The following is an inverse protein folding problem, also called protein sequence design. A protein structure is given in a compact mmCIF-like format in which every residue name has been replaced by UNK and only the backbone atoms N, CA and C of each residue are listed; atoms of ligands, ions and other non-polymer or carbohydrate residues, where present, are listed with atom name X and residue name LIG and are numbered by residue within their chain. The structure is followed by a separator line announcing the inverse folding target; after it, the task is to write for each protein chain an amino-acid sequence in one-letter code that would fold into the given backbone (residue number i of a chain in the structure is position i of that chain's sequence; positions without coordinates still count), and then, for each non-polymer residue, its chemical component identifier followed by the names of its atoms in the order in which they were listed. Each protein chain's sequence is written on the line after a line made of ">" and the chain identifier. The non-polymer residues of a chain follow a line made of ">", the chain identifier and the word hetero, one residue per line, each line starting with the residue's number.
data_IF_661212468040
#
_entry.id   IF_661212468040
#
_cell.length_a   1.000
_cell.length_b   1.000
_cell.length_c   1.000
_cell.angle_alpha   90.00
_cell.angle_beta   90.00
_cell.angle_gamma   90.00
#
_symmetry.space_group_name_H-M   'P 1'
#
loop_
_entity.id
_entity.type
_entity.pdbx_description
1 polymer ?
#
# COMPACT_ATOMS: atom_id res chain seq x y z
N UNK A 1 3.09 12.62 3.96
CA UNK A 1 2.92 11.58 3.74
C UNK A 1 2.52 11.02 2.59
N UNK A 2 2.36 11.94 0.96
CA UNK A 2 2.13 11.12 0.37
C UNK A 2 3.31 10.35 -0.52
N UNK A 3 4.28 10.28 -0.31
CA UNK A 3 5.32 9.37 -0.90
C UNK A 3 5.15 7.73 -0.05
N UNK A 4 5.05 7.91 0.94
CA UNK A 4 5.09 6.90 1.73
C UNK A 4 3.91 6.01 1.19
N UNK A 5 2.69 6.49 1.69
CA UNK A 5 1.68 5.70 0.79
C UNK A 5 1.49 5.20 -0.26
N UNK A 6 2.43 6.06 -1.37
CA UNK A 6 2.63 5.51 -2.73
C UNK A 6 3.61 4.42 -2.53
N UNK A 7 4.34 4.36 -1.80
CA UNK A 7 5.81 3.50 -1.80
C UNK A 7 4.52 2.17 -1.30
N UNK A 8 4.08 2.13 -0.30
CA UNK A 8 3.24 1.29 0.37
C UNK A 8 2.30 0.33 -0.84
N UNK A 9 1.71 1.18 -1.74
CA UNK A 9 0.25 0.97 -2.91
C UNK A 9 1.71 0.34 -3.81
N UNK A 10 3.32 0.49 -4.16
CA UNK A 10 3.96 -0.14 -5.08
C UNK A 10 4.42 -1.21 -5.04
N UNK A 11 4.90 -1.21 -3.28
CA UNK A 11 5.39 -2.66 -3.33
C UNK A 11 4.48 -3.40 -3.02
N UNK A 12 2.60 -3.03 -2.52
CA UNK A 12 1.87 -4.69 -2.38
C UNK A 12 2.04 -4.74 -4.37
N UNK A 13 1.63 -3.72 -4.70
CA UNK A 13 1.34 -4.04 -6.68
C UNK A 13 2.46 -4.86 -6.66
N UNK A 14 3.34 -4.66 -6.84
CA UNK A 14 4.94 -5.74 -7.14
C UNK A 14 4.45 -6.98 -6.68
N UNK A 15 4.28 -7.12 -5.56
CA UNK A 15 4.27 -8.31 -4.89
C UNK A 15 3.23 -9.40 -5.61
N UNK A 16 2.16 -8.43 -5.56
CA UNK A 16 0.92 -9.10 -6.50
C UNK A 16 1.06 -9.84 -7.86
N UNK A 17 2.14 -8.92 -8.46
CA UNK A 17 2.67 -9.52 -9.88
C UNK A 17 3.47 -10.83 -9.75
N UNK A 18 4.51 -10.97 -8.82
CA UNK A 18 5.40 -12.05 -8.37
C UNK A 18 4.46 -12.89 -7.87
N UNK A 19 3.31 -12.98 -7.64
CA UNK A 19 2.66 -14.16 -6.41
C UNK A 19 1.90 -14.37 -7.72
N UNK A 20 1.07 -13.72 -8.35
CA UNK A 20 0.51 -13.85 -9.94
C UNK A 20 1.61 -15.13 -10.55
N UNK A 21 2.48 -14.24 -10.99
CA UNK A 21 3.35 -14.77 -12.02
C UNK A 21 4.01 -16.03 -11.81
N UNK A 22 3.95 -16.45 -9.97
CA UNK A 22 4.32 -18.01 -9.64
C UNK A 22 3.34 -19.08 -10.11
N UNK A 23 2.49 -18.95 -10.31
CA UNK A 23 1.31 -19.76 -10.59
C UNK A 23 0.78 -20.72 -9.34
N UNK A 24 0.65 -21.69 -9.85
CA UNK A 24 -0.33 -22.55 -8.37
C UNK A 24 0.77 -23.27 -7.74
N UNK A 25 2.36 -22.67 -7.80
CA UNK A 25 3.71 -23.33 -6.63
C UNK A 25 3.64 -22.07 -5.83
N UNK A 26 2.68 -21.05 -6.21
CA UNK A 26 2.84 -20.07 -4.75
C UNK A 26 2.39 -20.22 -3.45
N UNK A 27 1.11 -21.28 -4.21
CA UNK A 27 -0.49 -21.68 -3.35
C UNK A 27 0.54 -22.62 -1.83
N UNK A 28 1.57 -23.06 -2.39
CA UNK A 28 2.16 -24.30 -1.43
C UNK A 28 2.46 -23.72 -0.12
N UNK A 29 2.47 -24.06 1.13
CA UNK A 29 2.45 -23.40 2.34
C UNK A 29 4.08 -23.24 2.66
N UNK A 30 4.91 -24.20 2.34
CA UNK A 30 6.47 -23.74 2.16
C UNK A 30 6.90 -22.98 1.55
N UNK A 31 6.54 -22.29 0.12
CA UNK A 31 7.16 -21.45 -0.41
C UNK A 31 6.63 -20.11 0.28
N UNK A 32 8.00 -18.91 0.38
CA UNK A 32 7.72 -17.84 1.04
C UNK A 32 6.86 -16.66 0.12
N UNK A 33 6.88 -16.94 -0.78
CA UNK A 33 5.95 -15.46 -1.42
C UNK A 33 4.30 -15.50 -1.17
N UNK A 34 3.64 -16.63 -0.93
CA UNK A 34 2.17 -16.52 -0.55
C UNK A 34 2.42 -15.83 1.07
N UNK A 35 3.43 -15.66 1.84
CA UNK A 35 3.49 -14.94 3.09
C UNK A 35 3.56 -13.82 3.03
N UNK A 36 4.71 -13.68 1.71
CA UNK A 36 4.90 -11.68 1.82
C UNK A 36 3.55 -11.25 0.69
N UNK A 37 2.99 -11.72 -0.01
CA UNK A 37 1.64 -11.91 0.12
C UNK A 37 0.30 -11.39 0.99
N UNK A 38 0.27 -11.91 1.61
CA UNK A 38 -0.81 -12.15 2.80
C UNK A 38 -0.45 -11.24 3.47
N UNK A 39 1.04 -10.66 4.07
CA UNK A 39 1.67 -10.09 5.03
C UNK A 39 1.25 -8.49 5.07
N UNK A 40 1.77 -8.73 3.46
CA UNK A 40 2.07 -7.07 2.74
C UNK A 40 0.35 -6.47 2.46
N UNK A 41 -0.62 -7.42 2.42
CA UNK A 41 -1.98 -6.82 2.42
C UNK A 41 -2.62 -6.81 4.02
N UNK A 42 -2.25 -7.33 4.92
CA UNK A 42 -2.55 -7.32 5.90
C UNK A 42 -1.61 -6.04 6.56
N UNK A 43 -0.29 -5.67 6.07
CA UNK A 43 0.40 -4.34 6.35
C UNK A 43 -0.39 -3.21 5.64
N UNK A 44 -1.43 -3.54 4.58
CA UNK A 44 -1.86 -2.48 3.80
C UNK A 44 -3.04 -1.51 4.67
N UNK A 45 -3.83 -2.25 5.87
CA UNK A 45 -5.07 -1.74 6.40
C UNK A 45 -4.50 -0.93 7.49
N UNK A 46 -3.46 -0.97 7.56
CA UNK A 46 -2.91 0.00 9.30
C UNK A 46 -3.63 1.10 8.10
N UNK A 47 -3.98 2.16 9.41
CA UNK A 47 -4.73 3.61 9.20
C UNK A 47 -3.52 4.67 8.43
N UNK A 48 -2.53 4.24 8.55
CA UNK A 48 -1.11 5.50 8.18
C UNK A 48 -0.88 5.08 6.57
N UNK A 49 -1.42 3.87 5.58
CA UNK A 49 -1.28 3.59 4.96
C UNK A 49 -2.24 3.74 4.32
N UNK A 50 -3.01 4.78 4.16
CA UNK A 50 -4.88 5.31 3.51
C UNK A 50 -3.96 6.05 2.77
N UNK A 51 -4.23 5.92 1.37
CA UNK A 51 -4.09 7.10 0.04
C UNK A 51 -4.34 8.04 -0.21
N UNK A 52 -5.48 7.35 -0.23
CA UNK A 52 -6.78 8.75 -0.31
C UNK A 52 -6.49 9.72 0.65
N UNK A 53 -6.32 9.96 1.60
CA UNK A 53 -6.80 10.30 3.36
C UNK A 53 -5.33 11.41 2.73
N UNK A 54 -4.14 10.95 2.29
CA UNK A 54 -2.94 11.40 2.27
C UNK A 54 -2.79 12.34 0.72
N UNK A 55 -3.51 11.76 0.09
CA UNK A 55 -3.26 12.72 -1.35
C UNK A 55 -4.52 13.56 -1.09
N UNK A 56 -5.52 13.64 -0.44
CA UNK A 56 -6.05 14.70 -0.09
C UNK A 56 -5.72 15.96 0.23
N UNK A 57 -5.06 15.78 1.68
CA UNK A 57 -4.13 16.67 2.16
C UNK A 57 -3.21 17.16 1.13
N UNK A 58 -2.56 16.05 0.51
CA UNK A 58 -1.74 16.82 -0.32
C UNK A 58 -2.32 17.77 -1.27
N UNK A 59 -3.40 17.45 -1.81
CA UNK A 59 -3.81 18.27 -2.69
C UNK A 59 -4.46 19.71 -2.61
N UNK A 60 -4.68 19.70 -1.14
CA UNK A 60 -5.58 20.78 -0.87
C UNK A 60 -4.06 21.98 -0.12
N UNK A 61 -3.06 21.41 0.48
CA UNK A 61 -1.55 21.74 0.45
C UNK A 61 -1.33 22.39 -1.33
N UNK A 62 -1.40 21.99 -1.72
CA UNK A 62 -1.28 22.32 -3.23
C UNK A 62 -1.95 23.85 -3.85
N UNK A 63 -2.59 23.53 -3.42
CA UNK A 63 -4.28 23.92 -4.01
C UNK A 63 -4.56 25.31 -3.31
N UNK A 64 -3.29 25.56 -1.89
CA UNK A 64 -3.66 26.69 -0.87
C UNK A 64 -5.01 26.37 -0.25
N UNK A 65 -5.72 25.09 0.00
CA UNK A 65 -7.07 25.02 1.19
C UNK A 65 -6.52 24.71 2.37
N UNK A 66 -7.30 24.91 3.55
CA UNK A 66 -7.10 24.91 5.02
C UNK A 66 -6.77 22.93 4.77
N UNK A 67 -6.28 22.43 5.57
CA UNK A 67 -6.13 20.93 5.88
C UNK A 67 -7.63 20.49 6.77
N UNK A 68 -7.84 19.97 6.57
CA UNK A 68 -8.93 18.71 6.95
C UNK A 68 -8.98 18.00 7.94
N UNK A 69 -7.51 17.27 7.93
CA UNK A 69 -6.69 16.37 8.86
C UNK A 69 -5.89 16.82 9.44
N UNK A 70 -5.55 16.06 10.72
CA UNK A 70 -4.40 16.46 11.46
C UNK A 70 -3.28 14.89 11.60
N UNK A 71 -3.51 14.06 10.48
CA UNK A 71 -2.96 12.99 10.58
C UNK A 71 -1.97 13.51 9.26
N UNK A 72 -0.86 14.42 9.12
CA UNK A 72 0.03 14.57 8.95
C UNK A 72 1.80 14.26 8.84
#
# INVERSE_FOLDING_TARGET
>A
RRDQVRATARAIASIDLLFEASGATALQLDQPVQRFWRDAHAGRVHAANEPERAYLIFGNDAFGLPPQDTMV
#
